data_IF_580677042302
#
_entry.id   IF_580677042302
#
_cell.length_a   1.000
_cell.length_b   1.000
_cell.length_c   1.000
_cell.angle_alpha   90.00
_cell.angle_beta   90.00
_cell.angle_gamma   90.00
#
_symmetry.space_group_name_H-M   'P 1'
#
loop_
_entity.id
_entity.type
_entity.pdbx_description
1 polymer ?
#
# COMPACT_ATOMS: atom_id res chain seq x y z
N UNK A 1 14.31 9.62 -25.41
CA UNK A 1 15.06 7.97 -26.28
C UNK A 1 14.23 7.12 -25.75
N UNK A 2 13.82 5.23 -26.56
CA UNK A 2 13.57 4.27 -25.67
C UNK A 2 14.59 4.12 -24.46
N UNK A 3 14.33 3.71 -23.14
CA UNK A 3 15.26 3.00 -22.35
C UNK A 3 14.69 1.58 -22.75
N UNK A 4 15.75 0.80 -22.63
CA UNK A 4 15.41 -0.81 -22.08
C UNK A 4 16.23 -0.97 -20.90
N UNK A 5 15.43 -1.81 -20.22
CA UNK A 5 15.38 -2.21 -18.45
C UNK A 5 16.17 -3.36 -18.35
N UNK A 6 17.05 -3.32 -17.53
CA UNK A 6 17.97 -4.84 -17.86
C UNK A 6 17.70 -5.29 -16.56
N UNK A 7 17.14 -5.13 -15.36
CA UNK A 7 15.61 -5.65 -14.57
C UNK A 7 14.70 -4.92 -13.96
N UNK A 8 13.46 -5.86 -13.66
CA UNK A 8 12.50 -5.63 -13.40
C UNK A 8 12.11 -4.64 -12.40
N UNK A 9 13.24 -4.63 -11.52
CA UNK A 9 13.57 -3.45 -10.41
C UNK A 9 13.53 -2.04 -10.75
N UNK A 10 13.44 -2.28 -12.02
CA UNK A 10 13.95 -0.84 -12.59
C UNK A 10 12.74 -0.18 -13.00
N UNK A 11 11.51 -0.81 -13.43
CA UNK A 11 10.41 -0.65 -13.70
C UNK A 11 9.25 -0.27 -12.11
N UNK A 12 9.95 -0.45 -11.31
CA UNK A 12 9.26 0.14 -9.71
C UNK A 12 9.28 1.18 -9.78
N UNK A 13 8.32 2.33 -9.46
CA UNK A 13 7.95 3.78 -9.28
C UNK A 13 7.79 4.25 -10.42
N UNK A 14 7.51 5.62 -10.39
CA UNK A 14 7.67 6.18 -11.56
C UNK A 14 6.05 6.12 -12.17
N UNK A 15 5.21 6.04 -11.41
CA UNK A 15 3.90 5.56 -11.72
C UNK A 15 3.19 7.05 -11.85
N UNK A 16 2.23 7.10 -12.83
CA UNK A 16 1.79 8.39 -13.50
C UNK A 16 0.52 8.46 -12.18
N UNK A 17 0.18 9.64 -12.10
CA UNK A 17 -1.26 10.76 -11.71
C UNK A 17 -2.33 10.52 -12.90
N UNK A 18 -3.70 10.34 -12.66
CA UNK A 18 -4.73 10.59 -13.54
C UNK A 18 -5.41 11.17 -12.69
N UNK A 19 -6.30 11.88 -13.58
CA UNK A 19 -7.01 12.76 -13.69
C UNK A 19 -8.29 12.52 -13.78
N UNK A 20 -9.49 12.11 -12.44
CA UNK A 20 -10.81 11.72 -12.41
C UNK A 20 -11.88 11.95 -12.92
N UNK A 21 -11.88 12.65 -13.82
CA UNK A 21 -12.64 13.48 -15.07
C UNK A 21 -14.04 13.11 -15.13
N UNK A 22 -14.50 12.00 -14.99
CA UNK A 22 -15.66 11.13 -15.20
C UNK A 22 -16.39 11.39 -13.25
N UNK A 23 -15.65 11.11 -12.64
CA UNK A 23 -15.85 10.76 -11.36
C UNK A 23 -16.24 12.48 -10.83
N UNK A 24 -15.16 13.38 -11.19
CA UNK A 24 -15.11 14.31 -10.97
C UNK A 24 -16.65 15.33 -11.69
N UNK A 25 -16.63 15.00 -12.62
CA UNK A 25 -18.03 15.26 -13.44
C UNK A 25 -19.73 14.51 -12.61
N UNK A 26 -19.46 13.54 -12.23
CA UNK A 26 -20.33 12.69 -11.86
C UNK A 26 -21.00 13.00 -10.48
N UNK A 27 -19.35 13.18 -9.37
CA UNK A 27 -20.26 14.33 -8.44
C UNK A 27 -20.25 15.40 -8.45
N UNK A 28 -19.95 16.30 -9.14
CA UNK A 28 -20.27 17.79 -8.96
C UNK A 28 -18.93 18.40 -8.71
N UNK A 29 -17.77 17.69 -8.58
CA UNK A 29 -16.82 18.25 -7.82
C UNK A 29 -16.23 19.77 -8.29
N UNK A 30 -16.19 20.56 -7.30
CA UNK A 30 -15.07 22.16 -7.64
C UNK A 30 -13.39 22.05 -7.98
N UNK A 31 -13.44 20.84 -7.26
CA UNK A 31 -11.66 20.11 -6.73
C UNK A 31 -11.00 19.41 -8.10
N UNK A 32 -10.01 19.77 -8.00
CA UNK A 32 -9.27 18.53 -8.94
C UNK A 32 -8.69 17.34 -8.18
N UNK A 33 -9.48 16.36 -8.85
CA UNK A 33 -8.87 15.08 -7.91
C UNK A 33 -7.95 13.65 -9.34
N UNK A 34 -7.00 13.81 -8.50
CA UNK A 34 -5.65 12.92 -9.14
C UNK A 34 -5.20 11.44 -8.58
N UNK A 35 -5.44 10.52 -9.17
CA UNK A 35 -5.27 9.58 -8.63
C UNK A 35 -3.15 9.21 -8.87
N UNK A 36 -3.07 9.08 -7.82
CA UNK A 36 -1.46 7.66 -8.03
C UNK A 36 -1.54 6.88 -8.29
N UNK A 37 -1.66 5.90 -9.36
CA UNK A 37 -1.64 4.71 -9.36
C UNK A 37 -0.65 4.19 -9.39
N UNK A 38 -0.37 2.82 -8.49
CA UNK A 38 0.38 2.53 -7.63
C UNK A 38 -0.02 1.05 -8.34
N UNK A 39 -0.79 0.64 -8.95
CA UNK A 39 -0.98 -0.74 -9.93
C UNK A 39 -0.11 -1.23 -10.65
N UNK A 40 0.47 0.22 -11.46
CA UNK A 40 1.44 0.43 -12.16
C UNK A 40 3.10 -0.20 -12.09
N UNK A 41 2.95 -0.69 -10.70
CA UNK A 41 4.24 -0.92 -10.05
C UNK A 41 4.68 -2.19 -11.08
N UNK A 42 5.73 -3.24 -11.19
CA UNK A 42 5.61 -5.00 -11.98
C UNK A 42 4.81 -5.63 -11.46
N UNK A 43 4.19 -5.84 -10.01
CA UNK A 43 3.85 -6.30 -8.79
C UNK A 43 2.21 -5.97 -8.79
N UNK A 44 2.62 -4.87 -9.23
CA UNK A 44 0.78 -4.34 -9.31
C UNK A 44 0.70 -3.52 -7.72
N UNK A 45 1.52 -3.46 -7.05
CA UNK A 45 0.91 -2.21 -6.08
C UNK A 45 2.20 -1.50 -5.60
N UNK A 46 1.86 -0.72 -4.22
CA UNK A 46 3.16 0.34 -3.49
C UNK A 46 3.80 -0.81 -2.61
N UNK A 47 3.63 -1.75 -2.87
CA UNK A 47 4.45 -2.43 -2.26
C UNK A 47 5.85 -3.12 -2.46
N UNK A 48 5.59 -2.72 -4.01
CA UNK A 48 6.79 -2.99 -4.78
C UNK A 48 8.33 -2.22 -4.59
N UNK A 49 7.86 -0.98 -4.34
CA UNK A 49 8.69 -0.08 -3.28
C UNK A 49 9.09 -0.68 -1.90
N UNK A 50 8.92 -1.05 -1.29
CA UNK A 50 8.36 -1.18 -0.32
C UNK A 50 9.29 -2.31 0.06
N UNK A 51 9.23 -3.45 -0.58
CA UNK A 51 9.60 -4.18 -0.80
C UNK A 51 11.84 -4.51 -1.33
N UNK A 52 11.23 -3.48 -2.06
CA UNK A 52 12.97 -3.02 -2.72
C UNK A 52 13.55 -2.41 -1.49
N UNK A 53 12.97 -1.73 -1.10
CA UNK A 53 13.20 -0.70 -0.23
C UNK A 53 14.27 -1.65 1.43
N UNK A 54 13.17 -2.44 1.40
CA UNK A 54 13.85 -3.15 2.68
C UNK A 54 15.29 -4.19 2.19
N UNK A 55 14.71 -4.72 1.39
CA UNK A 55 16.35 -5.56 0.71
C UNK A 55 17.39 -4.54 0.56
N UNK A 56 17.54 -3.90 -0.37
CA UNK A 56 18.44 -2.55 -0.36
C UNK A 56 19.27 -2.21 0.81
N UNK A 57 17.73 -1.68 2.04
CA UNK A 57 18.94 -1.55 3.11
C UNK A 57 19.61 -2.46 3.95
N UNK A 58 18.90 -3.79 3.92
CA UNK A 58 19.12 -5.22 4.50
C UNK A 58 20.79 -5.40 3.86
N UNK A 59 20.70 -5.36 2.26
CA UNK A 59 22.07 -5.50 1.48
C UNK A 59 22.97 -4.45 2.09
N UNK A 60 22.80 -3.18 1.87
CA UNK A 60 23.30 -2.23 2.76
C UNK A 60 24.36 -2.51 4.25
N UNK A 61 23.23 -2.54 4.93
CA UNK A 61 23.52 -2.85 6.47
C UNK A 61 24.28 -4.25 6.48
N UNK A 62 24.49 -5.22 5.05
CA UNK A 62 25.36 -6.35 5.41
C UNK A 62 24.21 -7.40 6.15
N UNK A 63 22.98 -7.24 6.52
CA UNK A 63 22.08 -7.84 7.35
C UNK A 63 21.43 -9.13 5.83
N UNK A 64 21.03 -8.77 4.81
CA UNK A 64 21.09 -9.77 3.82
C UNK A 64 22.04 -10.32 2.85
N UNK A 65 22.37 -10.94 2.43
CA UNK A 65 24.12 -11.55 1.87
C UNK A 65 23.10 -12.67 0.74
N UNK A 66 24.15 -12.85 -0.73
CA UNK A 66 23.98 -13.99 -1.42
C UNK A 66 23.82 -15.46 -0.10
N UNK A 67 23.00 -15.89 -1.00
CA UNK A 67 22.51 -17.44 -0.45
C UNK A 67 21.48 -17.03 1.31
N UNK A 68 21.43 -15.65 1.59
CA UNK A 68 20.23 -15.63 2.63
C UNK A 68 18.98 -16.15 2.26
N UNK A 69 18.26 -16.38 3.19
CA UNK A 69 16.96 -16.79 3.08
C UNK A 69 15.86 -15.43 3.71
N UNK A 70 14.84 -14.99 2.82
CA UNK A 70 14.13 -13.84 3.25
C UNK A 70 12.73 -14.58 3.64
N UNK A 71 12.23 -14.11 5.34
CA UNK A 71 10.95 -14.39 5.60
C UNK A 71 10.22 -13.44 6.27
N UNK A 72 9.19 -13.74 5.36
CA UNK A 72 8.01 -12.81 5.70
C UNK A 72 6.86 -13.04 6.35
N UNK A 73 6.04 -12.80 7.51
CA UNK A 73 4.84 -13.37 7.73
C UNK A 73 3.97 -12.20 7.25
N UNK A 74 3.43 -12.25 5.71
CA UNK A 74 2.28 -11.72 5.19
C UNK A 74 1.43 -12.75 4.44
N UNK A 75 0.14 -11.63 4.16
CA UNK A 75 -1.13 -12.30 3.07
C UNK A 75 -1.14 -11.66 2.15
N UNK A 76 -0.31 -10.06 2.31
CA UNK A 76 -0.81 -9.00 1.66
C UNK A 76 0.29 -9.05 0.04
N UNK A 77 0.12 -7.91 -0.35
CA UNK A 77 0.97 -7.20 -1.03
C UNK A 77 2.95 -7.12 -0.81
N UNK A 78 2.87 -7.14 0.24
CA UNK A 78 4.01 -7.25 0.63
C UNK A 78 4.98 -8.54 0.42
N UNK A 79 4.49 -9.71 0.86
CA UNK A 79 4.66 -11.13 0.40
C UNK A 79 4.97 -11.32 -1.26
N UNK A 80 4.08 -10.44 -2.29
CA UNK A 80 4.24 -10.59 -3.84
C UNK A 80 5.46 -9.79 -4.18
N UNK A 81 5.29 -8.35 -3.57
CA UNK A 81 6.32 -6.98 -3.50
C UNK A 81 7.78 -8.26 -3.67
N UNK A 82 8.19 -9.17 -2.38
CA UNK A 82 9.43 -9.19 -1.90
C UNK A 82 9.77 -10.56 -2.73
N UNK A 83 8.89 -10.91 -3.15
CA UNK A 83 8.70 -12.42 -4.02
C UNK A 83 9.48 -11.95 -5.23
N UNK A 84 8.99 -10.83 -5.97
CA UNK A 84 9.27 -10.30 -7.12
C UNK A 84 11.00 -9.78 -7.25
N UNK A 85 11.10 -8.98 -6.21
CA UNK A 85 12.50 -8.42 -5.95
C UNK A 85 13.60 -9.83 -5.30
N UNK A 86 13.63 -10.99 -4.87
CA UNK A 86 13.80 -11.72 -4.39
C UNK A 86 14.55 -12.28 -5.60
N UNK A 87 13.50 -12.72 -6.48
CA UNK A 87 13.65 -13.43 -7.47
C UNK A 87 14.29 -13.27 -8.38
N UNK A 88 14.55 -11.83 -8.69
CA UNK A 88 15.39 -11.09 -9.71
C UNK A 88 17.00 -11.28 -8.98
N UNK A 89 16.70 -11.43 -7.89
CA UNK A 89 18.23 -11.15 -6.80
C UNK A 89 18.50 -12.48 -6.37
N UNK A 90 17.95 -13.51 -7.37
CA UNK A 90 18.49 -14.80 -6.73
C UNK A 90 17.91 -15.47 -5.28
N UNK A 91 17.47 -14.78 -4.44
CA UNK A 91 17.31 -14.60 -3.20
C UNK A 91 16.04 -16.21 -2.71
N UNK A 92 16.05 -16.87 -1.87
CA UNK A 92 15.10 -17.95 -1.53
C UNK A 92 13.45 -16.68 -0.73
N UNK A 93 12.86 -17.04 -0.84
CA UNK A 93 12.20 -16.40 0.13
C UNK A 93 11.11 -17.48 0.31
N UNK A 94 10.46 -17.36 1.93
CA UNK A 94 9.44 -17.99 2.09
C UNK A 94 8.14 -17.32 3.01
N UNK A 95 7.19 -17.04 2.36
CA UNK A 95 6.13 -16.70 3.01
C UNK A 95 5.63 -17.34 4.10
N UNK A 96 5.03 -17.02 5.05
CA UNK A 96 4.15 -17.54 6.08
C UNK A 96 2.76 -16.38 6.06
N UNK A 97 1.77 -17.25 6.38
CA UNK A 97 0.32 -16.90 6.34
C UNK A 97 -0.81 -17.43 6.39
N UNK A 98 -1.94 -17.07 7.26
CA UNK A 98 -2.61 -18.23 7.37
C UNK A 98 -3.24 -18.92 6.51
N UNK A 99 -4.09 -19.81 6.60
CA UNK A 99 -4.53 -20.75 5.61
C UNK A 99 -5.74 -20.13 5.25
N UNK A 100 -6.02 -19.55 6.06
CA UNK A 100 -7.50 -18.77 5.21
C UNK A 100 -7.68 -17.76 4.06
N UNK A 101 -6.06 -17.73 4.25
CA UNK A 101 -6.02 -16.51 3.09
C UNK A 101 -6.22 -16.90 1.73
N UNK A 102 -6.30 -15.78 0.65
CA UNK A 102 -7.07 -16.36 -0.72
C UNK A 102 -6.23 -16.64 -1.40
N UNK A 103 -6.44 -17.72 -2.12
CA UNK A 103 -5.97 -18.73 -3.28
C UNK A 103 -4.97 -17.49 -4.49
N UNK A 104 -5.80 -16.78 -5.10
CA UNK A 104 -5.35 -15.62 -6.04
C UNK A 104 -3.61 -15.41 -5.46
N UNK A 105 -3.69 -14.91 -4.13
CA UNK A 105 -2.61 -14.67 -3.25
C UNK A 105 -1.65 -15.44 -3.40
N UNK A 106 -1.89 -16.54 -2.74
CA UNK A 106 -0.95 -17.93 -2.68
C UNK A 106 -0.25 -18.35 -4.05
N UNK A 107 -1.40 -18.19 -5.15
CA UNK A 107 -0.60 -18.56 -6.59
C UNK A 107 0.17 -17.46 -7.18
N UNK A 108 -0.27 -16.42 -6.84
CA UNK A 108 0.71 -15.46 -7.27
C UNK A 108 2.20 -15.51 -6.84
N UNK A 109 2.31 -15.72 -5.42
CA UNK A 109 3.31 -15.19 -4.34
C UNK A 109 4.47 -16.91 -5.18
N UNK A 110 3.39 -17.71 -5.20
CA UNK A 110 4.41 -19.63 -5.57
C UNK A 110 4.95 -18.80 -6.97
N UNK A 111 3.94 -18.60 -8.07
CA UNK A 111 4.44 -18.43 -9.36
C UNK A 111 5.39 -17.72 -9.54
N UNK A 112 5.87 -16.60 -8.36
CA UNK A 112 6.96 -16.18 -8.22
C UNK A 112 8.16 -16.84 -7.51
N UNK A 113 7.66 -17.98 -7.77
CA UNK A 113 9.07 -18.55 -7.02
C UNK A 113 8.80 -18.64 -4.78
N UNK A 114 8.02 -18.05 -4.73
CA UNK A 114 7.99 -17.83 -3.07
C UNK A 114 7.48 -19.09 -2.62
N UNK A 115 8.26 -19.64 -1.62
CA UNK A 115 7.80 -21.07 -0.69
C UNK A 115 6.58 -20.54 0.15
N UNK A 116 5.36 -21.20 0.46
CA UNK A 116 4.83 -20.58 1.29
C UNK A 116 4.41 -21.90 2.45
N UNK A 117 4.21 -20.69 3.35
CA UNK A 117 4.39 -21.69 4.98
C UNK A 117 3.00 -21.55 5.83
N UNK A 118 2.15 -21.86 5.73
CA UNK A 118 0.28 -22.07 6.10
C UNK A 118 0.57 -22.53 7.64
N UNK A 119 -0.29 -21.55 8.32
CA UNK A 119 -0.20 -21.54 9.97
C UNK A 119 -2.02 -21.85 9.91
N UNK A 120 -2.12 -22.16 11.10
CA UNK A 120 -3.65 -22.67 11.18
C UNK A 120 -4.20 -21.49 11.59
N UNK A 121 -5.70 -21.04 10.66
CA UNK A 121 -6.63 -19.58 10.52
C UNK A 121 -6.90 -19.16 11.79
N UNK A 122 -7.00 -19.97 12.72
CA UNK A 122 -7.94 -19.74 14.11
C UNK A 122 -6.42 -18.93 14.89
N UNK A 123 -5.40 -18.76 14.58
CA UNK A 123 -4.34 -18.04 15.03
C UNK A 123 -4.10 -16.86 14.31
N UNK A 124 -4.90 -16.70 13.19
CA UNK A 124 -4.86 -15.40 12.23
C UNK A 124 -3.42 -14.88 12.22
N UNK A 125 -2.68 -14.05 12.12
CA UNK A 125 -1.53 -13.09 11.83
C UNK A 125 -0.49 -13.43 12.81
N UNK A 126 -0.99 -13.40 14.21
CA UNK A 126 -0.06 -13.46 14.95
C UNK A 126 1.00 -15.54 15.18
N UNK A 127 -0.12 -16.62 14.38
CA UNK A 127 0.07 -17.36 14.43
C UNK A 127 1.40 -17.85 13.38
N UNK A 128 1.46 -16.71 12.30
CA UNK A 128 2.45 -16.25 11.31
C UNK A 128 3.64 -15.67 11.46
N UNK A 129 3.28 -14.78 12.52
CA UNK A 129 4.67 -14.03 13.01
C UNK A 129 5.19 -14.86 14.27
N UNK A 130 4.85 -16.03 14.80
CA UNK A 130 5.21 -16.73 15.31
C UNK A 130 6.03 -17.93 14.55
N UNK A 131 4.89 -18.37 13.77
CA UNK A 131 6.04 -19.46 12.77
C UNK A 131 7.28 -18.53 11.73
N UNK A 132 7.28 -17.68 11.68
CA UNK A 132 8.20 -17.13 10.97
C UNK A 132 9.24 -16.54 12.11
N UNK A 133 9.71 -16.03 12.74
CA UNK A 133 10.26 -16.33 14.10
C UNK A 133 10.98 -17.61 14.33
N UNK A 134 10.16 -18.72 14.60
CA UNK A 134 10.33 -19.79 14.78
C UNK A 134 11.76 -20.07 13.37
N UNK A 135 11.42 -20.18 12.04
CA UNK A 135 11.68 -20.44 10.92
C UNK A 135 13.43 -19.36 10.97
N UNK A 136 12.94 -18.43 11.46
CA UNK A 136 14.40 -17.14 11.22
C UNK A 136 15.09 -18.11 12.54
N UNK A 137 15.23 -18.42 13.42
CA UNK A 137 15.55 -19.38 14.21
C UNK A 137 16.50 -20.37 13.91
N UNK A 138 15.74 -21.28 12.92
CA UNK A 138 15.94 -22.35 12.56
C UNK A 138 16.76 -22.00 11.14
N UNK A 139 16.75 -21.34 10.49
CA UNK A 139 17.37 -21.00 8.59
C UNK A 139 18.67 -19.88 9.41
N UNK A 140 20.00 -20.82 9.28
CA UNK A 140 21.21 -20.07 9.29
C UNK A 140 21.16 -18.79 8.62
N UNK A 141 21.60 -17.58 8.51
CA UNK A 141 21.23 -16.43 7.54
C UNK A 141 19.97 -16.10 6.96
N UNK A 142 18.94 -16.15 7.97
CA UNK A 142 17.54 -15.47 7.48
C UNK A 142 17.71 -14.11 7.49
N UNK A 143 16.55 -13.51 6.95
CA UNK A 143 16.49 -12.15 7.49
C UNK A 143 14.73 -11.96 7.28
N UNK A 144 14.35 -11.07 8.29
CA UNK A 144 12.91 -11.01 8.08
C UNK A 144 12.69 -9.27 7.75
N UNK A 145 12.08 -9.03 6.78
CA UNK A 145 12.12 -7.56 6.56
C UNK A 145 11.31 -6.55 7.54
N UNK A 146 10.04 -7.01 7.96
CA UNK A 146 9.44 -6.44 8.57
C UNK A 146 8.64 -5.13 8.81
N UNK A 147 7.94 -5.70 7.79
CA UNK A 147 7.25 -4.23 7.06
C UNK A 147 6.32 -3.24 8.28
N UNK A 148 5.88 -3.58 9.06
CA UNK A 148 5.54 -2.75 10.66
C UNK A 148 6.58 -1.95 11.24
N UNK A 149 7.72 -2.35 10.99
CA UNK A 149 8.69 -1.75 12.49
C UNK A 149 9.59 -1.12 11.81
N UNK A 150 9.98 -1.87 10.18
CA UNK A 150 11.34 -1.18 9.31
C UNK A 150 10.87 0.29 8.53
N UNK A 151 12.18 1.10 8.95
CA UNK A 151 12.36 2.90 8.65
C UNK A 151 12.27 2.79 6.99
N UNK A 152 12.68 1.62 6.41
CA UNK A 152 13.04 1.86 5.46
C UNK A 152 11.15 1.82 4.05
N UNK A 153 10.55 0.95 4.83
CA UNK A 153 9.34 1.36 4.40
C UNK A 153 8.74 2.88 3.87
N UNK A 154 8.63 3.96 4.98
CA UNK A 154 8.42 5.01 4.94
C UNK A 154 9.75 5.72 4.54
N UNK A 155 10.73 5.56 4.24
CA UNK A 155 11.85 5.73 3.58
C UNK A 155 12.04 5.82 2.23
N UNK A 156 11.39 4.92 1.52
CA UNK A 156 11.01 4.22 0.30
C UNK A 156 9.87 5.17 -0.26
N UNK A 157 8.57 5.45 0.42
CA UNK A 157 8.07 6.71 -0.04
C UNK A 157 8.48 7.90 -0.01
N UNK A 158 9.27 8.09 0.98
CA UNK A 158 9.90 9.77 1.33
C UNK A 158 10.84 9.99 -0.32
N UNK A 159 11.51 9.03 -0.76
CA UNK A 159 12.17 9.14 -1.88
C UNK A 159 12.06 8.88 -3.20
N UNK A 160 10.72 8.78 -3.22
CA UNK A 160 10.23 8.42 -4.05
C UNK A 160 8.93 8.54 -4.76
N UNK A 161 7.97 8.02 -3.76
CA UNK A 161 6.35 8.50 -4.44
C UNK A 161 6.16 9.92 -3.98
N UNK A 162 6.67 10.70 -2.61
CA UNK A 162 6.69 12.18 -2.69
C UNK A 162 7.05 13.00 -3.80
N UNK A 163 8.62 12.98 -3.49
CA UNK A 163 9.16 13.42 -5.22
C UNK A 163 8.02 13.21 -6.47
N UNK A 164 7.74 11.92 -7.10
CA UNK A 164 6.93 11.80 -8.07
C UNK A 164 5.96 12.54 -8.01
N UNK A 165 5.00 12.92 -7.06
CA UNK A 165 3.62 13.94 -6.93
C UNK A 165 4.17 15.25 -6.77
N UNK A 166 5.13 15.67 -6.34
CA UNK A 166 5.68 16.79 -6.41
C UNK A 166 5.86 17.44 -7.66
N UNK A 167 6.35 16.71 -8.40
CA UNK A 167 7.32 16.64 -9.47
C UNK A 167 6.17 16.84 -10.85
N UNK A 168 5.09 15.87 -10.65
CA UNK A 168 4.00 15.42 -12.12
C UNK A 168 3.27 16.98 -11.40
N UNK A 169 2.79 17.32 -10.05
CA UNK A 169 1.58 18.51 -9.87
C UNK A 169 2.32 20.33 -9.93
N UNK A 170 3.70 19.66 -10.36
CA UNK A 170 4.86 20.82 -10.43
C UNK A 170 4.43 21.84 -9.16
N UNK A 171 4.13 20.93 -8.00
CA UNK A 171 4.47 21.69 -6.76
C UNK A 171 2.70 21.97 -6.36
N UNK A 172 1.66 22.32 -7.41
CA UNK A 172 0.38 21.98 -7.06
C UNK A 172 -0.46 20.88 -6.22
N UNK A 173 -0.02 20.49 -4.96
CA UNK A 173 -1.41 19.78 -4.15
C UNK A 173 -1.01 20.16 -2.77
N UNK A 174 -2.93 20.52 -2.52
CA UNK A 174 -2.94 20.92 -1.42
C UNK A 174 -3.67 19.90 -0.80
N UNK A 175 -4.14 18.69 -1.00
CA UNK A 175 -4.12 17.50 -0.09
C UNK A 175 -3.66 16.37 -1.25
N UNK A 176 -3.23 15.49 0.22
CA UNK A 176 -2.81 14.09 0.19
C UNK A 176 -3.70 13.17 0.63
N UNK A 177 -4.64 12.18 0.29
CA UNK A 177 -5.21 11.47 1.17
C UNK A 177 -4.67 9.78 0.54
N UNK A 178 -4.50 9.43 1.60
CA UNK A 178 -3.98 7.49 1.08
C UNK A 178 -4.50 6.76 3.15
N UNK A 179 -4.90 5.90 2.38
CA UNK A 179 -5.15 4.47 3.42
C UNK A 179 -4.04 4.22 4.66
N UNK A 180 -4.05 4.13 5.69
CA UNK A 180 -3.11 3.38 6.47
C UNK A 180 -3.16 1.65 6.85
N UNK A 181 -2.16 1.45 6.49
CA UNK A 181 -2.22 -0.21 6.52
C UNK A 181 -0.37 -0.09 7.75
N UNK A 182 0.44 -0.19 6.68
CA UNK A 182 1.58 -0.33 7.74
C UNK A 182 2.21 1.10 8.12
N UNK A 183 1.42 1.87 7.28
CA UNK A 183 1.77 3.82 7.48
C UNK A 183 2.88 4.16 6.73
N UNK A 184 3.50 3.41 6.26
CA UNK A 184 4.90 4.03 5.17
C UNK A 184 4.63 4.91 4.32
N UNK A 185 3.48 4.71 3.75
CA UNK A 185 2.99 5.55 2.58
C UNK A 185 2.69 7.15 3.06
N UNK A 186 1.83 7.16 4.13
CA UNK A 186 1.06 7.95 4.38
C UNK A 186 2.36 8.98 5.53
N UNK A 187 3.32 8.18 5.92
CA UNK A 187 4.29 8.91 6.54
C UNK A 187 5.07 9.17 5.78
N UNK A 188 5.77 8.73 4.85
CA UNK A 188 6.98 9.26 3.66
C UNK A 188 6.67 10.05 2.66
N UNK A 189 5.46 9.78 2.10
CA UNK A 189 4.93 10.69 1.02
C UNK A 189 4.49 11.97 1.49
N UNK A 190 3.53 12.04 3.08
CA UNK A 190 3.70 13.24 3.92
C UNK A 190 4.36 14.08 4.44
N UNK A 191 5.78 13.32 5.03
CA UNK A 191 6.62 14.22 5.30
C UNK A 191 7.86 14.55 4.10
N UNK A 192 7.44 14.05 3.41
CA UNK A 192 7.92 14.96 2.22
C UNK A 192 7.59 15.99 1.68
N UNK A 193 5.95 15.91 1.31
CA UNK A 193 5.01 16.80 0.64
C UNK A 193 5.40 18.33 2.01
N UNK A 194 4.78 18.00 3.12
CA UNK A 194 5.15 18.73 3.99
C UNK A 194 6.52 19.64 3.84
N UNK A 195 7.62 19.38 3.78
CA UNK A 195 8.70 19.83 3.62
C UNK A 195 8.73 20.78 3.02
N UNK A 196 8.03 20.09 0.75
CA UNK A 196 7.93 21.00 0.14
C UNK A 196 7.30 22.12 0.38
N UNK A 197 5.88 22.07 1.13
CA UNK A 197 4.66 22.74 1.37
C UNK A 197 3.96 22.82 2.61
N UNK A 198 4.38 23.51 3.78
CA UNK A 198 3.98 23.25 5.07
C UNK A 198 2.68 23.15 5.23
N UNK A 199 2.07 23.44 3.42
CA UNK A 199 0.40 23.84 3.90
C UNK A 199 -0.32 22.57 3.13
N UNK A 200 0.31 21.87 3.27
CA UNK A 200 -0.78 20.59 2.06
C UNK A 200 -1.19 19.86 3.77
N UNK A 201 -2.62 19.54 3.51
CA UNK A 201 -2.77 18.82 3.98
C UNK A 201 -3.19 17.21 3.93
N UNK A 202 -2.62 16.40 4.57
CA UNK A 202 -2.10 15.31 4.88
C UNK A 202 -3.60 14.24 5.25
N UNK A 203 -4.26 13.27 4.71
CA UNK A 203 -5.35 12.59 4.95
C UNK A 203 -5.21 11.51 5.27
N UNK A 204 -5.56 10.73 6.55
CA UNK A 204 -5.44 9.40 7.02
C UNK A 204 -6.54 8.56 6.58
N UNK A 205 -6.86 7.37 5.77
CA UNK A 205 -8.04 6.93 5.94
C UNK A 205 -7.90 5.26 6.92
N UNK A 206 -8.72 5.08 7.14
CA UNK A 206 -8.95 4.10 8.80
C UNK A 206 -10.34 3.06 8.12
N UNK A 207 -10.66 2.40 8.88
CA UNK A 207 -12.38 1.07 8.50
C UNK A 207 -12.44 1.69 9.86
N UNK A 208 -14.29 2.55 8.85
CA UNK A 208 -14.77 2.69 10.20
C UNK A 208 -15.26 1.97 11.48
N UNK A 209 -15.49 1.03 11.22
CA UNK A 209 -15.43 -0.40 11.96
C UNK A 209 -13.82 -0.93 12.90
N UNK A 210 -13.14 -0.42 12.67
CA UNK A 210 -12.04 -0.39 13.47
C UNK A 210 -11.24 0.85 13.32
N UNK A 211 -11.60 2.03 14.11
CA UNK A 211 -11.41 3.34 13.53
C UNK A 211 -10.35 3.23 15.14
N UNK A 212 -9.15 3.00 15.02
CA UNK A 212 -8.09 2.85 15.93
C UNK A 212 -7.32 3.68 15.79
N UNK A 213 -7.23 4.87 15.08
CA UNK A 213 -6.44 6.06 14.96
C UNK A 213 -7.42 7.04 15.21
N UNK A 214 -8.44 7.31 15.41
CA UNK A 214 -8.96 8.49 15.42
C UNK A 214 -9.89 7.94 16.69
N UNK A 215 -10.35 7.15 17.50
CA UNK A 215 -11.10 6.75 18.46
C UNK A 215 -10.16 5.68 19.50
N UNK A 216 -8.95 5.04 19.05
CA UNK A 216 -8.49 4.02 19.90
C UNK A 216 -9.00 2.73 19.79
N UNK A 217 -10.00 2.12 19.05
CA UNK A 217 -10.81 1.15 19.12
C UNK A 217 -10.39 0.62 17.67
N UNK A 218 -9.93 -0.81 18.10
CA UNK A 218 -9.89 -1.86 17.00
C UNK A 218 -11.02 -2.88 16.87
N UNK A 219 -11.19 -3.18 15.50
CA UNK A 219 -12.32 -4.25 15.32
C UNK A 219 -12.13 -4.91 14.35
N UNK A 220 -13.19 -6.01 13.78
CA UNK A 220 -13.23 -6.51 12.49
C UNK A 220 -13.54 -5.80 11.49
N UNK A 221 -13.01 -5.99 10.27
CA UNK A 221 -13.70 -5.21 8.90
C UNK A 221 -12.76 -5.92 7.51
N UNK A 222 -13.85 -5.55 6.63
CA UNK A 222 -13.68 -5.90 5.41
C UNK A 222 -12.46 -4.64 4.49
N UNK A 223 -12.20 -4.26 4.66
CA UNK A 223 -11.03 -3.20 4.15
C UNK A 223 -9.81 -3.69 4.39
N UNK A 224 -9.26 -4.92 3.14
CA UNK A 224 -8.04 -5.52 3.08
C UNK A 224 -7.06 -4.35 2.89
N UNK A 225 -5.83 -4.69 3.46
CA UNK A 225 -4.62 -3.36 3.12
C UNK A 225 -4.83 -2.73 4.26
N UNK A 226 -5.35 -2.22 4.98
CA UNK A 226 -5.82 -0.74 5.58
C UNK A 226 -6.24 -1.95 6.88
N UNK A 227 -5.86 -1.18 8.39
CA UNK A 227 -6.52 -1.17 9.23
C UNK A 227 -5.95 -2.32 10.12
N UNK A 228 -4.43 -1.78 10.39
CA UNK A 228 -3.59 -3.54 10.93
C UNK A 228 -4.25 -3.52 12.63
N UNK A 229 -5.20 -2.92 13.18
CA UNK A 229 -5.76 -3.35 14.39
C UNK A 229 -4.55 -2.78 15.65
N UNK A 230 -3.34 -2.41 15.25
CA UNK A 230 -2.75 -1.99 16.46
C UNK A 230 -1.63 -0.46 15.43
N UNK A 231 -1.32 0.05 16.20
CA UNK A 231 -0.20 1.42 15.95
C UNK A 231 0.82 0.75 15.20
N UNK A 232 1.46 0.98 13.74
CA UNK A 232 3.05 0.68 13.53
C UNK A 232 3.68 1.37 13.96
N UNK A 233 4.93 0.65 14.23
CA UNK A 233 6.28 1.81 14.67
C UNK A 233 6.28 2.93 13.00
N UNK A 234 6.13 2.09 12.09
CA UNK A 234 6.77 3.16 10.92
C UNK A 234 5.59 4.64 10.80
N UNK A 235 4.35 3.98 11.10
CA UNK A 235 3.45 5.22 11.21
C UNK A 235 4.15 6.76 12.14
N UNK A 236 4.16 7.96 10.95
CA UNK A 236 4.41 9.07 11.93
C UNK A 236 2.99 9.07 12.26
N UNK A 237 2.32 9.44 13.54
CA UNK A 237 0.95 9.80 14.14
C UNK A 237 0.74 11.32 13.51
N UNK A 238 1.99 12.39 13.74
CA UNK A 238 2.14 13.52 13.36
C UNK A 238 1.93 14.61 11.98
N UNK A 239 1.85 13.25 11.08
CA UNK A 239 1.76 13.53 9.74
C UNK A 239 0.60 14.27 9.07
N UNK A 240 -0.26 13.92 9.43
CA UNK A 240 -1.51 13.34 9.39
C UNK A 240 -2.50 14.81 9.98
N UNK A 241 -3.20 15.98 9.09
CA UNK A 241 -3.89 16.31 9.60
C UNK A 241 -5.63 16.08 10.07
N UNK A 242 -5.92 15.06 9.60
CA UNK A 242 -7.27 14.76 9.32
C UNK A 242 -7.46 13.23 9.31
N UNK A 243 -8.07 12.66 9.73
CA UNK A 243 -8.57 10.64 9.51
C UNK A 243 -9.98 10.79 9.56
N UNK A 244 -10.24 10.06 8.03
CA UNK A 244 -11.79 9.59 7.49
C UNK A 244 -11.45 8.01 7.85
N UNK A 245 -12.79 7.91 8.47
CA UNK A 245 -13.60 6.72 8.84
C UNK A 245 -14.32 6.11 7.71
N UNK A 246 -13.60 5.08 7.17
CA UNK A 246 -14.71 4.66 5.83
C UNK A 246 -15.35 3.08 6.46
N UNK A 247 -16.70 3.09 5.72
CA UNK A 247 -17.13 1.75 5.72
C UNK A 247 -16.67 0.94 4.51
N UNK A 248 -16.93 -0.29 4.76
CA UNK A 248 -16.90 -1.07 3.78
C UNK A 248 -17.80 -1.41 2.67
N UNK A 249 -19.05 -0.60 2.77
CA UNK A 249 -20.25 -0.33 1.60
C UNK A 249 -19.47 0.90 0.62
N UNK A 250 -18.79 2.22 1.22
CA UNK A 250 -18.44 3.41 0.80
C UNK A 250 -17.14 2.82 -0.39
N UNK A 251 -16.39 1.92 0.30
CA UNK A 251 -15.20 1.48 -0.20
C UNK A 251 -15.54 0.87 -1.40
N UNK A 252 -16.23 -0.66 -0.98
CA UNK A 252 -16.56 -1.33 -2.50
C UNK A 252 -17.45 -0.21 -3.81
N UNK A 253 -18.51 1.01 -2.94
CA UNK A 253 -18.87 1.62 -4.06
C UNK A 253 -17.84 2.41 -4.49
N UNK A 254 -17.23 3.46 -4.30
CA UNK A 254 -16.04 3.82 -4.58
C UNK A 254 -15.12 3.11 -5.85
N UNK A 255 -14.67 1.82 -5.20
CA UNK A 255 -14.04 1.02 -6.11
C UNK A 255 -14.65 0.06 -7.22
N UNK A 256 -15.85 0.50 -7.49
CA UNK A 256 -16.54 0.15 -8.56
C UNK A 256 -16.96 0.70 -9.50
N UNK A 257 -16.78 2.17 -8.55
CA UNK A 257 -17.26 3.45 -9.57
C UNK A 257 -16.25 3.65 -10.24
N UNK A 258 -15.03 3.78 -9.90
CA UNK A 258 -13.75 4.25 -10.38
C UNK A 258 -13.76 3.12 -11.79
N UNK A 259 -13.83 1.97 -11.10
CA UNK A 259 -13.61 1.25 -12.52
C UNK A 259 -14.92 0.89 -13.77
N UNK A 260 -15.87 1.37 -13.43
CA UNK A 260 -16.78 1.65 -14.60
C UNK A 260 -17.03 2.97 -15.12
N UNK A 261 -16.15 4.21 -14.20
CA UNK A 261 -16.38 5.64 -15.09
C UNK A 261 -15.08 5.92 -15.70
N UNK A 262 -13.85 5.26 -14.99
CA UNK A 262 -12.59 5.75 -15.58
C UNK A 262 -12.07 4.75 -15.77
N UNK A 263 -12.72 3.00 -16.08
CA UNK A 263 -11.67 2.43 -16.87
C UNK A 263 -10.49 1.79 -16.07
N UNK A 264 -10.76 1.86 -14.62
CA UNK A 264 -9.49 1.94 -13.49
C UNK A 264 -9.84 0.36 -12.81
N UNK A 265 -9.45 -0.52 -12.97
CA UNK A 265 -9.74 -1.59 -11.80
C UNK A 265 -8.71 -1.32 -10.49
N UNK A 266 -9.29 -1.60 -8.92
CA UNK A 266 -8.56 -0.93 -7.90
C UNK A 266 -9.06 -1.94 -6.90
N UNK A 267 -8.20 -2.30 -5.55
CA UNK A 267 -8.16 -2.88 -4.58
C UNK A 267 -9.10 -2.40 -3.99
N UNK A 268 -9.91 -3.13 -2.50
CA UNK A 268 -10.17 -2.57 -2.00
C UNK A 268 -9.75 -1.38 -0.92
N UNK A 269 -8.61 -1.28 -0.30
CA UNK A 269 -8.08 -0.32 0.16
C UNK A 269 -7.78 1.17 -0.64
N UNK A 270 -7.74 1.16 -2.14
CA UNK A 270 -7.85 2.17 -3.07
C UNK A 270 -9.44 2.88 -3.29
N UNK A 271 -10.36 1.81 -2.99
CA UNK A 271 -11.89 2.16 -3.10
C UNK A 271 -12.11 3.20 -2.37
N UNK A 272 -11.47 2.46 -0.64
CA UNK A 272 -11.65 3.92 0.54
C UNK A 272 -10.81 4.88 0.21
N UNK A 273 -9.65 5.04 0.26
CA UNK A 273 -9.11 5.91 -0.45
C UNK A 273 -9.48 6.86 -1.04
N UNK A 274 -10.05 6.50 -2.34
CA UNK A 274 -10.68 7.43 -3.10
C UNK A 274 -12.15 7.84 -2.82
N UNK A 275 -13.06 7.18 -2.14
CA UNK A 275 -14.26 7.78 -1.53
C UNK A 275 -13.93 8.91 -0.50
N UNK A 276 -12.69 9.13 0.83
CA UNK A 276 -12.27 9.58 1.27
C UNK A 276 -11.99 11.13 0.03
N UNK A 277 -11.57 10.77 -0.58
CA UNK A 277 -10.72 11.60 -1.30
C UNK A 277 -11.79 12.51 -2.11
N UNK A 278 -13.19 11.64 -2.32
CA UNK A 278 -14.29 12.27 -3.04
C UNK A 278 -14.77 13.34 -1.59
N UNK A 279 -15.02 13.02 -0.87
CA UNK A 279 -15.84 13.62 0.34
C UNK A 279 -14.67 14.79 0.96
N UNK A 280 -13.72 14.76 0.54
CA UNK A 280 -12.34 15.97 0.85
C UNK A 280 -12.41 16.72 -0.24
N UNK A 281 -13.22 16.70 -1.61
CA UNK A 281 -13.39 17.86 -2.58
C UNK A 281 -14.42 18.05 -2.67
N UNK A 282 -15.79 17.40 -2.20
CA UNK A 282 -17.05 18.08 -2.53
C UNK A 282 -17.53 19.11 -0.81
N UNK A 283 -15.85 19.24 -0.11
CA UNK A 283 -16.17 20.45 0.75
C UNK A 283 -16.53 21.71 -0.23
N UNK A 284 -16.98 22.65 0.04
CA UNK A 284 -17.12 24.12 -0.56
C UNK A 284 -16.04 24.99 -0.75
N UNK A 285 -15.45 24.65 0.67
CA UNK A 285 -13.70 25.65 1.13
C UNK A 285 -12.90 24.63 -0.09
N UNK A 286 -12.74 24.00 -0.65
CA UNK A 286 -11.90 22.96 -1.61
C UNK A 286 -11.70 23.22 -3.13
N UNK A 287 -12.98 23.89 -3.20
CA UNK A 287 -12.95 24.27 -5.10
C UNK A 287 -11.81 25.33 -5.18
N UNK A 288 -11.38 24.66 -6.38
CA UNK A 288 -10.42 24.80 -6.84
C UNK A 288 -8.86 24.33 -6.66
N UNK A 289 -9.36 23.11 -5.38
CA UNK A 289 -8.16 22.68 -4.71
C UNK A 289 -7.47 21.19 -5.68
N UNK A 290 -6.25 20.85 -5.28
CA UNK A 290 -5.98 20.12 -6.07
C UNK A 290 -5.71 18.80 -4.81
N UNK A 291 -6.36 17.81 -5.40
CA UNK A 291 -6.27 16.50 -4.13
C UNK A 291 -5.55 14.84 -4.96
N UNK A 292 -4.75 14.56 -4.08
CA UNK A 292 -4.07 13.89 -4.71
C UNK A 292 -3.85 12.55 -3.89
N UNK A 293 -4.86 11.52 -4.53
CA UNK A 293 -5.45 10.25 -3.72
C UNK A 293 -4.41 9.16 -4.12
N UNK A 294 -3.94 8.21 -3.28
CA UNK A 294 -3.14 7.21 -3.36
C UNK A 294 -3.94 6.09 -4.03
N UNK A 295 -3.70 5.25 -4.99
CA UNK A 295 -4.42 3.93 -5.18
C UNK A 295 -3.59 2.84 -4.81
N UNK A 296 -3.84 1.84 -4.00
CA UNK A 296 -2.21 1.68 -4.09
C UNK A 296 -2.25 -0.11 -4.36
N UNK A 297 -3.02 -0.77 -5.20
CA UNK A 297 -3.01 -1.65 -6.03
C UNK A 297 -3.90 -2.19 -6.97
N UNK A 298 -3.70 -2.96 -7.67
CA UNK A 298 -4.67 -3.40 -9.05
C UNK A 298 -6.00 -4.11 -8.17
N UNK A 299 -7.15 -3.76 -8.67
CA UNK A 299 -8.69 -4.86 -8.43
C UNK A 299 -8.17 -6.40 -8.52
N UNK A 300 -7.43 -6.78 -9.79
CA UNK A 300 -7.74 -8.19 -10.08
C UNK A 300 -7.69 -9.16 -8.72
N UNK A 301 -6.84 -8.86 -7.80
CA UNK A 301 -6.71 -9.70 -6.26
C UNK A 301 -7.79 -9.64 -5.83
N UNK A 302 -9.06 -8.99 -6.04
CA UNK A 302 -10.11 -9.09 -5.30
C UNK A 302 -11.49 -9.37 -6.41
N UNK A 303 -11.61 -9.83 -7.30
CA UNK A 303 -12.35 -10.38 -8.36
C UNK A 303 -13.60 -10.94 -7.25
N UNK A 304 -13.35 -12.04 -6.57
CA UNK A 304 -13.59 -13.03 -5.41
C UNK A 304 -14.64 -12.22 -4.40
N UNK A 305 -14.23 -11.28 -4.04
CA UNK A 305 -14.30 -10.17 -2.80
C UNK A 305 -16.14 -9.59 -2.90
N UNK A 306 -16.76 -9.73 -1.80
CA UNK A 306 -17.94 -8.77 -1.96
C UNK A 306 -17.48 -7.64 -2.68
N UNK A 307 -16.64 -7.22 -2.87
CA UNK A 307 -16.70 -5.43 -3.65
C UNK A 307 -17.10 -6.15 -5.35
N UNK A 308 -16.83 -6.91 -5.86
CA UNK A 308 -16.84 -7.52 -6.97
C UNK A 308 -18.04 -8.71 -7.32
N UNK A 309 -18.46 -9.42 -6.31
CA UNK A 309 -18.88 -10.44 -6.42
C UNK A 309 -20.43 -9.72 -5.62
N UNK A 310 -21.36 -9.57 -6.53
CA UNK A 310 -23.21 -9.29 -6.39
C UNK A 310 -24.02 -10.67 -6.67
#
# INVERSE_FOLDING_TARGET
MRKIYTSVEELIGGTPLLELRQIEQAEGLGATLLAKLEYLNPAGSAKDRVAKAMLDDAETKGLLKPGSVIIEPTSGNTGIGLAVVAATRGYRTIIVMPDTMSMERRLLMSAYGAELVLTPGAKGMAGSIEKAEELAREIPGSFIPGQFDNPANAAAHRATTGPEIWEDTQGKVDFFVAGVGTGGTITGTGEYLKAQNPNVKVIAVEPASSPLLSKGVAGPHGLQGIGANFVPKVLNTQVYDEIIPVTDEDAYAAGRQIGRKEGVLVGISSGAALWAAVQVAKRPENKGKTIVVLLPDTGDRYLSTPMFSE
#
